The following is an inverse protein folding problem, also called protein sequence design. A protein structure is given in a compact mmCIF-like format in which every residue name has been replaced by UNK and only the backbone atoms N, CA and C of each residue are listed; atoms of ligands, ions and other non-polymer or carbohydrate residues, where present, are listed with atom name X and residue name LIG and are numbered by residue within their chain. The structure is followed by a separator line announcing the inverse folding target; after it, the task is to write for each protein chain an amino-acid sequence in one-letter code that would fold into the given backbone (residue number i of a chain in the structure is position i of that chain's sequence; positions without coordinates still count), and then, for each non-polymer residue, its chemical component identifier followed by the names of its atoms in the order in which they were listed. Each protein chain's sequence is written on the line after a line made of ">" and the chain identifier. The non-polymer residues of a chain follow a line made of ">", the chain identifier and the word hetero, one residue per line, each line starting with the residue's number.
data_IF_103642065798
#
_entry.id   IF_103642065798
#
_cell.length_a   1.000
_cell.length_b   1.000
_cell.length_c   1.000
_cell.angle_alpha   90.00
_cell.angle_beta   90.00
_cell.angle_gamma   90.00
#
_symmetry.space_group_name_H-M   'P 1'
#
loop_
_entity.id
_entity.type
_entity.pdbx_description
1 polymer ?
#
# COMPACT_ATOMS: atom_id res chain seq x y z
N UNK A 1 12.32 -3.96 -1.87
CA UNK A 1 11.86 -3.83 -0.49
C UNK A 1 11.32 -5.29 -0.16
N UNK A 2 12.16 -5.85 1.06
CA UNK A 2 11.84 -6.83 1.55
C UNK A 2 10.76 -7.29 1.90
N UNK A 3 10.22 -8.91 2.90
CA UNK A 3 9.41 -9.12 3.16
C UNK A 3 9.16 -8.71 5.04
N UNK A 4 9.90 -7.75 5.59
CA UNK A 4 9.86 -7.20 6.97
C UNK A 4 9.51 -5.60 6.25
N UNK A 5 9.59 -4.75 5.41
CA UNK A 5 8.94 -3.71 5.00
C UNK A 5 7.25 -3.13 4.81
N UNK A 6 6.79 -2.91 6.12
CA UNK A 6 5.34 -2.68 6.34
C UNK A 6 4.69 -2.09 5.50
N UNK A 7 5.73 -1.31 4.63
CA UNK A 7 4.89 0.34 3.93
C UNK A 7 5.01 -0.48 2.64
N UNK A 8 5.01 -1.49 2.25
CA UNK A 8 5.11 -2.36 0.96
C UNK A 8 3.90 -3.09 0.89
N UNK A 9 3.38 -3.50 -0.18
CA UNK A 9 2.50 -4.63 -0.67
C UNK A 9 3.29 -5.74 0.07
N UNK A 10 4.62 -6.66 -0.49
CA UNK A 10 4.89 -7.75 -0.06
C UNK A 10 5.21 -7.58 1.35
N UNK A 11 5.56 -6.80 2.01
CA UNK A 11 5.61 -6.53 3.72
C UNK A 11 4.49 -6.94 4.56
N UNK A 12 3.17 -6.46 3.74
CA UNK A 12 1.89 -6.35 4.16
C UNK A 12 1.62 -7.70 4.26
N UNK A 13 1.84 -8.30 3.04
CA UNK A 13 1.67 -9.60 2.58
C UNK A 13 1.96 -10.63 3.68
N UNK A 14 3.56 -10.32 3.78
CA UNK A 14 4.28 -11.07 4.90
C UNK A 14 3.53 -11.35 6.57
N UNK A 15 3.36 -10.42 6.38
CA UNK A 15 2.60 -9.76 7.87
C UNK A 15 1.19 -9.72 8.55
N UNK A 16 0.69 -10.33 7.39
CA UNK A 16 -0.50 -10.45 7.51
C UNK A 16 -1.93 -9.23 7.40
N UNK A 17 -0.98 -8.74 7.71
CA UNK A 17 -1.80 -6.81 7.72
C UNK A 17 -2.27 -6.32 6.79
N UNK A 18 -3.78 -5.45 6.65
CA UNK A 18 -3.78 -4.62 5.60
C UNK A 18 -3.68 -3.07 5.92
N UNK A 19 -4.26 -2.24 4.82
CA UNK A 19 -3.51 -1.25 4.80
C UNK A 19 -4.00 -0.27 3.38
N UNK A 20 -3.44 1.40 3.63
CA UNK A 20 -3.78 1.81 2.04
C UNK A 20 -2.90 0.96 1.03
N UNK A 21 -1.45 0.53 1.21
CA UNK A 21 -0.92 -0.09 0.11
C UNK A 21 -1.37 -1.88 -0.14
N UNK A 22 -2.41 -2.63 0.71
CA UNK A 22 -2.76 -3.80 1.07
C UNK A 22 -4.22 -3.89 1.34
N UNK A 23 -5.66 -3.15 0.36
CA UNK A 23 -6.79 -3.33 1.23
C UNK A 23 -7.04 -4.61 1.35
N UNK A 24 -8.10 -4.73 2.27
CA UNK A 24 -9.04 -5.96 2.34
C UNK A 24 -9.99 -6.22 1.49
N UNK A 25 -10.12 -5.11 0.79
CA UNK A 25 -11.85 -5.59 -0.31
C UNK A 25 -11.09 -4.81 -1.57
N UNK A 26 -11.02 -5.33 -2.70
CA UNK A 26 -10.73 -4.92 -3.79
C UNK A 26 -11.17 -3.10 -4.05
N UNK A 27 -11.01 -2.63 -3.62
CA UNK A 27 -11.62 -0.84 -3.51
C UNK A 27 -11.68 -0.78 -5.09
N UNK A 28 -12.91 -0.43 -5.20
CA UNK A 28 -13.57 0.05 -6.69
C UNK A 28 -12.31 0.98 -7.09
N UNK A 29 -11.94 0.82 -8.33
CA UNK A 29 -10.78 1.98 -9.07
C UNK A 29 -11.51 3.16 -8.90
N UNK A 30 -10.83 4.22 -7.65
CA UNK A 30 -10.82 5.25 -7.22
C UNK A 30 -9.86 5.67 -6.04
N UNK A 31 -8.67 5.43 -6.89
CA UNK A 31 -7.52 6.57 -6.08
C UNK A 31 -6.09 6.10 -6.39
N UNK A 32 -5.84 5.30 -8.01
CA UNK A 32 -4.61 5.66 -8.72
C UNK A 32 -4.27 7.00 -9.05
N UNK A 33 -4.77 7.81 -8.53
CA UNK A 33 -4.44 9.87 -8.32
C UNK A 33 -4.73 9.82 -7.03
N UNK A 34 -3.49 10.62 -6.03
CA UNK A 34 -2.99 11.54 -5.65
C UNK A 34 -1.82 10.74 -4.88
N UNK A 35 -0.75 11.04 -4.66
CA UNK A 35 0.17 11.48 -4.90
C UNK A 35 1.96 11.49 -5.01
N UNK A 36 1.70 11.78 -6.27
CA UNK A 36 2.68 12.58 -6.77
C UNK A 36 2.62 13.77 -6.63
N UNK A 37 3.75 15.05 -6.28
CA UNK A 37 3.29 16.19 -5.46
C UNK A 37 3.75 15.99 -3.83
N UNK A 38 4.82 17.12 -3.57
CA UNK A 38 5.15 17.81 -3.67
C UNK A 38 6.74 17.78 -2.86
N UNK A 39 7.64 18.38 -3.38
CA UNK A 39 9.16 18.51 -3.54
C UNK A 39 8.86 20.17 -2.16
N UNK A 40 9.80 19.99 -1.03
CA UNK A 40 11.11 20.81 -0.62
C UNK A 40 11.83 20.34 0.18
#
# INVERSE_FOLDING_TARGET
>A
MGRGDIKTKKGKTFAGSFGKTRPAKPAAKKAAAKKESTKK
#
